data_IF_394991681523
#
_entry.id   IF_394991681523
#
_cell.length_a   1.000
_cell.length_b   1.000
_cell.length_c   1.000
_cell.angle_alpha   90.00
_cell.angle_beta   90.00
_cell.angle_gamma   90.00
#
_symmetry.space_group_name_H-M   'P 1'
#
loop_
_entity.id
_entity.type
_entity.pdbx_description
1 polymer ?
#
# COMPACT_ATOMS: atom_id res chain seq x y z
N UNK A 1 -22.71 -22.18 17.36
CA UNK A 1 -22.41 -23.14 18.78
C UNK A 1 -20.97 -23.76 18.36
N UNK A 2 -20.21 -24.47 17.57
CA UNK A 2 -19.33 -24.41 17.32
C UNK A 2 -18.22 -24.29 17.03
N UNK A 3 -18.24 -22.32 16.32
CA UNK A 3 -16.91 -20.95 17.09
C UNK A 3 -17.21 -20.92 18.04
N UNK A 4 -17.83 -21.05 18.93
CA UNK A 4 -18.25 -20.45 20.22
C UNK A 4 -16.67 -20.87 21.55
N UNK A 5 -16.46 -22.21 21.21
CA UNK A 5 -15.16 -22.61 22.16
C UNK A 5 -13.79 -22.38 21.31
N UNK A 6 -13.55 -22.02 19.81
CA UNK A 6 -12.33 -21.91 19.18
C UNK A 6 -11.89 -20.78 19.05
N UNK A 7 -12.84 -19.51 19.61
CA UNK A 7 -12.50 -18.23 19.34
C UNK A 7 -12.83 -17.10 20.10
N UNK A 8 -11.92 -16.30 20.59
CA UNK A 8 -12.47 -15.71 21.75
C UNK A 8 -13.39 -14.34 21.30
N UNK A 9 -13.31 -14.35 20.34
CA UNK A 9 -13.98 -13.31 19.57
C UNK A 9 -14.41 -13.51 18.43
N UNK A 10 -15.83 -13.46 18.13
CA UNK A 10 -16.63 -13.73 16.92
C UNK A 10 -16.89 -11.94 16.44
N UNK A 11 -17.23 -12.28 14.69
CA UNK A 11 -18.33 -10.95 14.55
C UNK A 11 -18.98 -11.40 13.18
N UNK A 12 -20.22 -11.42 13.37
CA UNK A 12 -21.26 -11.71 12.50
C UNK A 12 -21.87 -10.47 11.71
N UNK A 13 -21.70 -9.92 10.50
CA UNK A 13 -22.35 -8.99 9.81
C UNK A 13 -23.45 -9.98 8.80
N UNK A 14 -24.56 -9.11 9.18
CA UNK A 14 -25.91 -9.39 9.22
C UNK A 14 -26.65 -8.21 8.52
N UNK A 15 -27.65 -8.63 7.47
CA UNK A 15 -28.57 -7.83 6.65
C UNK A 15 -29.74 -6.95 8.16
N UNK A 16 -30.17 -5.79 7.50
CA UNK A 16 -31.65 -5.31 8.50
C UNK A 16 -32.66 -7.00 8.89
N UNK A 17 -33.08 -7.71 7.92
CA UNK A 17 -33.47 -8.53 7.84
C UNK A 17 -33.26 -9.47 8.70
N UNK A 18 -32.65 -9.84 8.92
CA UNK A 18 -31.36 -11.02 10.13
C UNK A 18 -31.30 -10.45 11.34
N UNK A 19 -30.81 -9.05 11.24
CA UNK A 19 -30.29 -8.86 12.31
C UNK A 19 -31.33 -9.19 14.01
N UNK A 20 -32.69 -8.46 13.89
CA UNK A 20 -33.74 -9.28 15.41
C UNK A 20 -33.63 -10.67 15.00
N UNK A 21 -33.57 -11.79 13.96
CA UNK A 21 -33.52 -13.01 14.14
C UNK A 21 -32.18 -13.46 14.96
N UNK A 22 -31.13 -12.98 14.58
CA UNK A 22 -29.36 -13.24 15.47
C UNK A 22 -29.80 -12.95 16.42
N UNK A 23 -30.26 -11.92 16.81
CA UNK A 23 -30.67 -11.39 18.20
C UNK A 23 -31.33 -12.24 19.09
N UNK A 24 -32.49 -12.48 18.65
CA UNK A 24 -33.04 -13.77 19.27
C UNK A 24 -32.53 -14.89 19.81
N UNK A 25 -31.56 -15.31 18.63
CA UNK A 25 -30.80 -16.73 18.54
C UNK A 25 -29.79 -16.77 19.71
N UNK A 26 -29.14 -15.52 19.78
CA UNK A 26 -28.28 -14.63 20.58
C UNK A 26 -28.57 -14.68 22.34
N UNK A 27 -30.20 -14.12 22.30
CA UNK A 27 -30.87 -13.88 23.90
C UNK A 27 -30.91 -15.74 24.03
N UNK A 28 -31.61 -15.89 23.57
CA UNK A 28 -31.85 -17.78 24.06
C UNK A 28 -30.58 -18.27 23.78
N UNK A 29 -29.47 -18.42 23.19
CA UNK A 29 -28.26 -19.21 23.50
C UNK A 29 -27.43 -18.42 25.01
N UNK A 30 -27.82 -17.49 25.43
CA UNK A 30 -27.35 -16.81 26.79
C UNK A 30 -28.09 -16.15 28.05
N UNK A 31 -29.33 -16.75 27.74
CA UNK A 31 -30.31 -17.23 28.24
C UNK A 31 -31.00 -15.81 29.04
N UNK A 32 -30.65 -15.06 28.02
CA UNK A 32 -31.34 -13.41 27.97
C UNK A 32 -32.49 -13.04 27.51
N UNK A 33 -32.52 -11.55 28.09
CA UNK A 33 -33.95 -11.46 27.55
C UNK A 33 -34.32 -10.12 26.47
N UNK A 34 -35.43 -10.16 25.29
CA UNK A 34 -34.62 -8.84 24.23
C UNK A 34 -35.49 -7.52 24.84
N UNK A 35 -34.54 -6.49 24.39
CA UNK A 35 -35.02 -5.04 24.45
C UNK A 35 -35.33 -4.64 23.52
N UNK A 36 -35.81 -3.70 23.38
CA UNK A 36 -36.00 -2.51 21.98
C UNK A 36 -34.79 -1.41 22.31
N UNK A 37 -33.77 -1.55 21.54
CA UNK A 37 -32.49 0.10 21.74
C UNK A 37 -33.01 0.54 20.50
N UNK A 38 -33.02 1.96 19.93
CA UNK A 38 -33.02 2.66 18.72
C UNK A 38 -33.79 1.98 17.60
N UNK A 39 -35.13 1.23 17.69
CA UNK A 39 -35.73 0.73 16.92
C UNK A 39 -35.32 -0.38 16.40
N UNK A 40 -34.44 -1.21 17.04
CA UNK A 40 -34.02 -2.71 16.77
C UNK A 40 -33.95 -3.42 18.16
N UNK A 41 -34.51 -4.80 18.29
CA UNK A 41 -34.29 -5.93 19.35
C UNK A 41 -32.90 -6.41 19.59
N UNK A 42 -32.47 -6.42 20.63
CA UNK A 42 -31.22 -6.56 20.56
C UNK A 42 -31.35 -7.16 22.08
N UNK A 43 -30.47 -8.36 22.88
CA UNK A 43 -30.37 -8.92 24.36
C UNK A 43 -29.69 -7.62 24.76
N UNK A 44 -31.04 -7.75 26.01
CA UNK A 44 -30.96 -6.83 27.17
C UNK A 44 -29.33 -6.86 27.91
N UNK A 45 -28.83 -8.13 28.23
CA UNK A 45 -27.28 -7.65 28.60
C UNK A 45 -26.33 -7.48 27.80
N UNK A 46 -26.26 -7.20 26.58
CA UNK A 46 -25.62 -7.27 25.41
C UNK A 46 -24.88 -5.74 25.19
N UNK A 47 -23.82 -5.43 25.36
CA UNK A 47 -23.12 -3.79 24.96
C UNK A 47 -23.99 -3.40 23.70
N UNK A 48 -24.48 -2.11 23.29
CA UNK A 48 -25.26 -1.74 22.35
C UNK A 48 -24.34 -0.36 21.90
N UNK A 49 -24.32 0.00 20.67
CA UNK A 49 -24.45 1.23 19.79
C UNK A 49 -25.03 0.98 18.68
N UNK A 50 -25.28 2.02 17.94
CA UNK A 50 -26.28 1.86 16.95
C UNK A 50 -26.09 0.84 15.63
N UNK A 51 -26.79 0.32 15.57
CA UNK A 51 -26.73 -1.33 14.16
C UNK A 51 -25.25 -1.78 14.63
N UNK A 52 -24.96 -2.05 15.71
CA UNK A 52 -24.01 -3.15 16.91
C UNK A 52 -23.98 -3.08 18.24
N UNK A 53 -24.12 -4.80 18.36
CA UNK A 53 -24.25 -5.00 19.93
C UNK A 53 -23.27 -6.53 19.92
N UNK A 54 -22.90 -6.42 21.17
CA UNK A 54 -21.79 -7.52 21.75
C UNK A 54 -22.65 -8.38 23.01
N UNK A 55 -22.59 -9.84 22.61
CA UNK A 55 -23.14 -10.44 23.67
C UNK A 55 -21.72 -11.22 24.03
N UNK A 56 -21.57 -11.63 25.46
CA UNK A 56 -20.39 -12.03 25.82
C UNK A 56 -21.34 -13.82 26.49
N UNK A 57 -20.45 -15.00 26.00
CA UNK A 57 -20.13 -15.97 26.34
C UNK A 57 -19.06 -16.17 27.25
N UNK A 58 -19.22 -17.62 27.94
CA UNK A 58 -17.98 -17.63 28.88
C UNK A 58 -17.14 -17.84 28.52
N UNK A 59 -16.37 -18.18 26.97
CA UNK A 59 -15.25 -18.43 26.56
C UNK A 59 -14.95 -17.21 25.69
N UNK A 60 -16.56 -16.62 24.68
CA UNK A 60 -16.19 -15.81 23.69
C UNK A 60 -16.99 -14.74 23.75
N UNK A 61 -16.81 -13.64 23.12
CA UNK A 61 -17.58 -12.31 22.89
C UNK A 61 -18.20 -12.84 20.91
N UNK A 62 -19.83 -12.33 20.66
CA UNK A 62 -20.16 -12.11 19.61
C UNK A 62 -20.41 -10.95 19.46
N UNK A 63 -19.76 -10.32 18.19
CA UNK A 63 -20.41 -8.89 17.77
C UNK A 63 -21.12 -8.99 16.71
N UNK A 64 -22.27 -8.67 16.43
CA UNK A 64 -23.40 -8.58 15.56
C UNK A 64 -23.65 -7.03 14.83
N UNK A 65 -23.18 -7.63 13.77
CA UNK A 65 -22.87 -5.86 12.97
C UNK A 65 -24.15 -6.25 11.68
N UNK A 66 -25.41 -4.95 12.08
CA UNK A 66 -25.69 -5.03 11.15
C UNK A 66 -25.37 -3.63 9.58
N UNK A 67 -25.17 -4.30 8.47
CA UNK A 67 -24.76 -3.51 7.21
C UNK A 67 -26.12 -3.36 6.69
N UNK A 68 -25.39 -2.10 5.95
CA UNK A 68 -25.95 -1.74 4.71
C UNK A 68 -24.55 -1.44 3.68
N UNK A 69 -24.88 -2.27 2.72
CA UNK A 69 -23.98 -1.91 1.66
C UNK A 69 -23.82 -0.44 1.30
N UNK A 70 -24.66 0.69 1.17
CA UNK A 70 -24.74 2.05 0.55
C UNK A 70 -24.37 2.69 2.05
N UNK A 71 -23.90 2.22 3.30
CA UNK A 71 -23.80 3.24 4.50
C UNK A 71 -22.61 2.84 5.62
N UNK A 72 -21.60 3.54 5.82
CA UNK A 72 -20.54 3.48 6.73
C UNK A 72 -20.86 2.13 7.47
N UNK A 73 -19.73 1.22 7.95
CA UNK A 73 -19.52 0.45 8.68
C UNK A 73 -19.60 0.81 10.30
N UNK A 74 -21.14 -0.13 10.61
CA UNK A 74 -21.28 0.09 11.74
C UNK A 74 -19.98 0.18 13.18
N UNK A 75 -20.06 0.34 14.07
CA UNK A 75 -18.59 0.28 15.18
C UNK A 75 -18.55 -0.89 15.31
N UNK A 76 -17.43 -1.76 15.27
CA UNK A 76 -17.36 -2.98 16.18
C UNK A 76 -16.93 -2.95 17.48
N UNK A 77 -17.97 -3.77 17.98
CA UNK A 77 -17.69 -3.57 19.72
C UNK A 77 -16.97 -4.73 20.37
N UNK A 78 -16.61 -4.56 21.71
CA UNK A 78 -15.96 -5.60 22.38
C UNK A 78 -14.66 -5.86 21.53
N UNK A 79 -14.05 -5.55 20.79
CA UNK A 79 -12.86 -5.56 20.29
C UNK A 79 -11.91 -5.11 21.36
N UNK A 80 -10.59 -6.19 22.00
CA UNK A 80 -9.69 -5.06 22.27
C UNK A 80 -8.91 -4.49 21.25
N UNK A 81 -8.94 -2.94 21.39
CA UNK A 81 -8.52 -1.93 20.55
C UNK A 81 -6.98 -2.27 20.38
N UNK A 82 -6.04 -3.65 20.19
CA UNK A 82 -5.11 -3.62 19.71
C UNK A 82 -4.52 -2.24 19.11
N UNK A 83 -4.00 -1.67 19.81
CA UNK A 83 -2.92 -0.53 19.58
C UNK A 83 -1.82 -1.37 18.31
N UNK A 84 -2.16 -0.85 17.36
CA UNK A 84 -0.93 -1.36 16.53
C UNK A 84 -1.14 -0.12 15.51
N UNK A 85 0.40 0.14 14.78
CA UNK A 85 0.83 0.88 13.73
C UNK A 85 1.50 0.07 12.49
N UNK A 86 1.48 1.06 11.58
CA UNK A 86 2.77 0.05 10.48
C UNK A 86 3.19 1.70 9.67
N UNK A 87 4.42 0.69 9.63
CA UNK A 87 5.46 1.60 9.16
C UNK A 87 6.68 1.29 7.89
N UNK A 88 7.18 1.05 7.40
CA UNK A 88 8.03 0.55 6.41
C UNK A 88 9.09 1.56 6.55
N UNK A 89 10.53 0.32 6.29
CA UNK A 89 11.97 0.41 6.35
C UNK A 89 12.39 0.66 5.23
N UNK A 90 13.00 1.42 4.09
CA UNK A 90 13.63 1.43 3.28
C UNK A 90 15.11 1.45 2.95
N UNK A 91 15.79 0.58 2.10
CA UNK A 91 17.33 0.67 1.96
C UNK A 91 17.62 -0.47 2.99
N UNK A 92 16.78 -1.54 3.21
CA UNK A 92 17.49 -3.06 4.10
C UNK A 92 16.46 -3.91 3.78
N UNK A 93 16.98 -5.45 3.86
CA UNK A 93 16.09 -6.40 3.76
C UNK A 93 15.57 -6.73 5.16
N UNK A 94 14.45 -7.69 4.59
CA UNK A 94 13.39 -7.98 6.17
C UNK A 94 14.92 -8.64 7.24
N UNK A 95 15.30 -9.50 6.52
CA UNK A 95 16.23 -10.28 7.85
C UNK A 95 16.82 -9.37 8.75
N UNK A 96 17.42 -8.26 8.11
CA UNK A 96 18.55 -6.85 8.65
C UNK A 96 17.60 -6.27 9.71
N UNK A 97 16.47 -5.73 8.94
CA UNK A 97 14.95 -5.15 9.77
C UNK A 97 14.66 -5.42 10.75
N UNK A 98 14.09 -6.75 10.56
CA UNK A 98 14.05 -7.89 12.19
C UNK A 98 15.42 -7.88 13.48
N UNK A 99 16.54 -8.15 12.59
CA UNK A 99 17.49 -8.31 13.75
C UNK A 99 17.53 -6.79 14.19
N UNK A 100 17.69 -5.61 13.91
CA UNK A 100 17.72 -4.20 14.49
C UNK A 100 16.73 -4.21 15.30
N UNK A 101 15.65 -4.35 14.71
CA UNK A 101 14.29 -4.54 15.98
C UNK A 101 14.18 -5.11 17.17
N UNK A 102 14.65 -6.07 17.36
CA UNK A 102 14.69 -7.25 18.35
C UNK A 102 14.84 -6.39 19.58
N UNK A 103 15.64 -5.68 19.83
CA UNK A 103 16.03 -5.18 21.00
C UNK A 103 14.53 -4.01 21.31
N UNK A 104 14.36 -3.49 20.83
CA UNK A 104 13.22 -2.29 20.40
C UNK A 104 12.35 -3.07 21.06
N UNK A 105 11.94 -4.31 20.48
CA UNK A 105 10.55 -5.22 20.20
C UNK A 105 10.54 -5.72 21.78
N UNK A 106 11.73 -6.24 22.31
CA UNK A 106 11.54 -6.85 23.23
C UNK A 106 11.38 -5.64 24.80
N UNK A 107 11.90 -4.54 24.47
CA UNK A 107 12.35 -3.52 25.65
C UNK A 107 10.80 -2.62 25.59
N UNK A 108 9.95 -2.92 24.58
CA UNK A 108 8.24 -2.10 24.41
C UNK A 108 7.21 -3.36 24.33
N UNK A 109 7.67 -4.25 24.71
CA UNK A 109 6.64 -5.26 24.60
C UNK A 109 5.46 -5.73 23.26
N UNK A 110 6.31 -4.86 22.00
CA UNK A 110 5.57 -5.01 20.84
C UNK A 110 5.60 -6.35 20.04
N UNK A 111 4.85 -6.61 19.28
CA UNK A 111 4.96 -7.82 18.46
C UNK A 111 5.19 -7.50 16.78
N UNK A 112 5.89 -7.57 16.02
CA UNK A 112 6.15 -7.15 14.76
C UNK A 112 5.66 -8.77 13.78
N UNK A 113 5.06 -7.97 13.03
CA UNK A 113 5.35 -8.93 11.75
C UNK A 113 5.89 -8.33 10.44
N UNK A 114 6.32 -8.62 9.56
CA UNK A 114 7.50 -8.32 8.24
C UNK A 114 6.68 -8.74 7.35
N UNK A 115 6.45 -7.95 6.07
CA UNK A 115 6.01 -8.28 4.48
C UNK A 115 7.09 -7.63 4.00
N UNK A 116 7.46 -8.20 3.18
CA UNK A 116 8.81 -8.03 2.10
C UNK A 116 8.28 -7.38 0.88
N UNK A 117 7.50 -6.14 0.73
CA UNK A 117 7.67 -5.45 -0.53
C UNK A 117 8.52 -5.17 -1.48
N UNK A 118 9.50 -5.19 -1.73
CA UNK A 118 10.89 -4.80 -2.28
C UNK A 118 12.02 -5.40 -1.30
N UNK A 119 13.02 -5.72 -2.26
CA UNK A 119 14.46 -6.26 -1.72
C UNK A 119 14.99 -5.14 -1.02
N UNK A 120 14.26 -3.98 -1.24
CA UNK A 120 15.06 -3.51 -0.11
C UNK A 120 13.72 -2.51 0.69
N UNK A 121 12.55 -2.74 0.47
CA UNK A 121 11.41 -2.31 1.53
C UNK A 121 10.64 -3.18 1.97
N UNK A 122 10.49 -2.99 3.59
CA UNK A 122 10.26 -3.83 4.49
C UNK A 122 8.75 -3.06 4.66
N UNK A 123 7.67 -3.94 4.53
CA UNK A 123 6.13 -3.30 5.62
C UNK A 123 6.80 -3.95 6.68
N UNK A 124 6.27 -2.98 8.00
CA UNK A 124 6.24 -3.91 9.25
C UNK A 124 4.85 -3.50 9.94
N UNK A 125 4.15 -4.47 10.20
CA UNK A 125 3.17 -4.09 11.29
C UNK A 125 3.19 -4.35 12.82
N UNK A 126 3.20 -3.44 14.04
CA UNK A 126 3.61 -3.39 15.15
C UNK A 126 2.51 -3.67 15.76
N UNK A 127 2.58 -4.22 17.02
CA UNK A 127 1.00 -4.45 17.48
C UNK A 127 1.70 -4.31 19.06
N UNK A 128 0.68 -3.66 19.97
CA UNK A 128 1.05 -3.63 21.37
C UNK A 128 -0.39 -4.14 21.96
N UNK A 129 -0.31 -4.58 23.36
CA UNK A 129 -1.10 -5.18 23.85
C UNK A 129 -1.64 -3.83 24.96
N UNK A 130 -0.86 -3.00 25.17
CA UNK A 130 -0.96 -2.25 26.84
C UNK A 130 -0.55 -0.78 25.47
N UNK A 131 -1.53 -0.38 26.25
CA UNK A 131 -1.84 1.57 25.70
C UNK A 131 -0.55 2.05 26.41
N UNK A 132 -0.05 3.26 25.15
CA UNK A 132 0.78 3.93 25.31
C UNK A 132 2.12 3.61 24.99
N UNK A 133 2.45 2.31 24.75
CA UNK A 133 4.08 1.70 24.51
C UNK A 133 4.06 1.82 22.63
N UNK A 134 3.06 2.25 21.90
CA UNK A 134 3.12 2.15 20.73
C UNK A 134 4.49 3.43 20.45
N UNK A 135 3.30 4.41 20.73
CA UNK A 135 4.51 5.72 20.29
C UNK A 135 5.91 6.02 20.80
N UNK A 136 5.97 5.55 22.16
CA UNK A 136 7.47 5.43 22.62
C UNK A 136 8.55 4.25 21.58
N UNK A 137 7.90 3.47 21.08
CA UNK A 137 8.24 2.17 20.00
C UNK A 137 8.65 2.49 18.87
N UNK A 138 7.58 3.83 18.57
CA UNK A 138 7.87 4.28 17.12
C UNK A 138 9.15 5.59 16.92
N UNK A 139 8.78 6.33 17.67
CA UNK A 139 9.92 7.16 18.59
C UNK A 139 11.44 7.14 18.74
N UNK A 140 11.80 5.21 19.07
CA UNK A 140 12.59 4.92 19.06
C UNK A 140 13.40 4.15 17.63
N UNK A 141 12.32 3.23 17.07
CA UNK A 141 12.26 3.10 15.59
C UNK A 141 12.97 4.02 14.45
N UNK A 142 12.15 5.74 14.51
CA UNK A 142 12.57 6.46 13.78
C UNK A 142 14.11 7.23 14.33
N UNK A 143 14.73 6.93 15.88
CA UNK A 143 15.63 7.37 16.51
C UNK A 143 16.90 6.19 15.63
N UNK A 144 16.35 5.23 15.47
CA UNK A 144 17.15 3.88 14.99
C UNK A 144 17.77 4.16 13.40
N UNK A 145 15.88 3.78 12.97
CA UNK A 145 16.22 4.10 11.08
C UNK A 145 16.76 5.43 10.71
N UNK A 146 16.69 6.40 11.66
CA UNK A 146 16.39 8.25 10.63
C UNK A 146 15.54 8.24 9.77
N UNK A 147 15.99 8.95 8.90
CA UNK A 147 15.92 8.73 7.43
C UNK A 147 15.21 7.57 6.39
N UNK A 148 15.37 6.04 7.01
CA UNK A 148 14.93 5.28 6.26
C UNK A 148 14.05 4.78 6.65
N UNK A 149 12.70 5.28 7.99
CA UNK A 149 11.51 4.74 8.19
C UNK A 149 10.46 6.19 7.71
N UNK A 150 9.63 5.83 7.38
CA UNK A 150 8.00 6.56 7.62
C UNK A 150 7.01 5.48 8.05
N UNK A 151 6.13 6.35 8.64
CA UNK A 151 4.74 5.69 8.97
C UNK A 151 4.19 5.85 7.83
N UNK A 152 3.10 4.50 8.21
CA UNK A 152 2.29 4.08 6.96
C UNK A 152 2.32 3.48 6.58
N UNK A 153 1.34 2.04 5.87
CA UNK A 153 1.36 0.56 4.80
C UNK A 153 1.53 1.19 3.48
N UNK A 154 1.83 1.66 2.41
CA UNK A 154 1.35 1.74 1.37
C UNK A 154 2.51 3.49 0.98
N UNK A 155 3.69 3.23 0.84
CA UNK A 155 4.75 3.78 0.06
C UNK A 155 4.68 4.56 -0.66
N UNK A 156 3.65 4.53 -1.77
CA UNK A 156 3.43 5.13 -3.38
C UNK A 156 2.40 6.50 -2.60
N UNK A 157 1.28 6.20 -1.45
CA UNK A 157 0.58 7.19 -0.67
C UNK A 157 1.53 8.31 0.14
N UNK A 158 2.72 7.50 0.64
CA UNK A 158 3.56 8.33 1.84
C UNK A 158 4.16 9.22 0.49
N UNK A 159 4.80 8.93 -0.64
CA UNK A 159 5.36 9.79 -1.61
C UNK A 159 4.45 10.77 -1.60
N UNK A 160 3.39 10.41 -3.18
CA UNK A 160 2.29 11.38 -2.76
C UNK A 160 1.95 11.97 -2.06
N UNK A 161 1.80 11.98 -0.49
CA UNK A 161 1.60 13.06 0.33
C UNK A 161 2.37 14.05 0.19
N UNK A 162 3.96 13.45 -0.22
CA UNK A 162 5.55 14.20 0.11
C UNK A 162 5.06 15.80 -1.01
N UNK A 163 4.69 14.64 -1.96
CA UNK A 163 4.89 15.70 -3.35
C UNK A 163 3.82 16.94 -3.18
N UNK A 164 2.37 16.52 -2.72
CA UNK A 164 1.34 17.52 -2.87
C UNK A 164 1.94 18.36 -1.26
N UNK A 165 2.41 18.06 -0.23
CA UNK A 165 3.01 18.77 0.76
C UNK A 165 3.85 20.28 0.20
N UNK A 166 4.60 19.60 -0.72
CA UNK A 166 5.73 20.68 -1.21
C UNK A 166 5.36 21.09 -2.75
N UNK A 167 4.62 21.05 -3.73
CA UNK A 167 3.89 21.11 -4.66
C UNK A 167 4.19 20.68 -5.90
N UNK A 168 4.85 19.53 -5.38
CA UNK A 168 6.18 19.44 -6.75
C UNK A 168 5.10 18.26 -7.79
N UNK A 169 5.13 18.62 -9.16
CA UNK A 169 4.86 18.12 -9.78
C UNK A 169 5.50 16.82 -10.44
N UNK A 170 4.57 15.68 -11.41
CA UNK A 170 4.52 14.25 -11.32
C UNK A 170 4.16 14.01 -12.19
N UNK A 171 5.27 13.39 -13.79
CA UNK A 171 4.68 12.92 -14.91
C UNK A 171 5.40 11.66 -15.26
N UNK A 172 4.39 10.52 -16.13
CA UNK A 172 4.83 9.50 -16.29
C UNK A 172 4.89 9.10 -17.59
N UNK A 173 6.30 7.91 -18.44
CA UNK A 173 6.45 7.14 -19.29
C UNK A 173 5.93 6.17 -19.13
N UNK A 174 4.89 5.32 -19.55
CA UNK A 174 4.88 4.38 -19.04
C UNK A 174 4.69 3.29 -20.67
N UNK A 175 5.16 1.92 -20.27
CA UNK A 175 5.06 0.96 -21.77
C UNK A 175 4.86 -0.37 -21.39
N UNK A 176 5.45 -1.14 -20.86
CA UNK A 176 5.27 -2.37 -19.98
C UNK A 176 4.02 -2.67 -18.65
N UNK A 177 3.69 -1.65 -18.18
CA UNK A 177 2.70 -1.45 -17.16
C UNK A 177 1.25 -0.36 -17.70
N UNK A 178 1.74 0.09 -19.38
CA UNK A 178 0.10 0.30 -19.63
C UNK A 178 -0.50 1.51 -19.10
N UNK A 179 -0.28 2.16 -18.43
CA UNK A 179 -1.04 2.83 -17.64
C UNK A 179 -1.45 2.82 -16.09
N UNK A 180 -0.17 1.69 -15.32
CA UNK A 180 -0.55 1.29 -13.94
C UNK A 180 0.23 2.12 -12.54
N UNK A 181 0.91 3.34 -13.60
CA UNK A 181 1.95 4.17 -12.64
C UNK A 181 0.31 5.26 -12.59
N UNK A 182 -0.16 5.69 -13.48
CA UNK A 182 -0.89 6.82 -13.56
C UNK A 182 -2.10 6.20 -12.89
N UNK A 183 -2.82 5.14 -13.00
CA UNK A 183 -3.57 4.27 -12.40
C UNK A 183 -3.67 4.59 -10.95
N UNK A 184 -2.90 4.26 -10.60
CA UNK A 184 -2.47 3.79 -8.99
C UNK A 184 -2.12 5.51 -8.44
N UNK A 185 -1.67 6.20 -9.08
CA UNK A 185 -1.15 7.40 -8.48
C UNK A 185 -2.83 8.17 -8.44
N UNK A 186 -3.84 7.82 -9.16
CA UNK A 186 -5.26 8.59 -9.47
C UNK A 186 -5.77 8.41 -8.46
N UNK A 187 -6.11 6.48 -7.72
CA UNK A 187 -6.51 6.53 -6.45
C UNK A 187 -6.55 7.46 -5.48
N UNK A 188 -5.44 7.93 -5.03
CA UNK A 188 -5.28 8.74 -4.37
C UNK A 188 -5.87 10.57 -4.18
N UNK A 189 -6.82 10.86 -3.49
CA UNK A 189 -7.70 12.01 -3.26
C UNK A 189 -6.31 13.23 -3.40
N UNK A 190 -6.74 14.21 -3.98
CA UNK A 190 -6.27 15.37 -4.13
C UNK A 190 -4.89 15.53 -4.93
N UNK A 191 -4.66 14.13 -5.59
CA UNK A 191 -3.12 14.34 -6.56
C UNK A 191 -3.60 14.95 -7.95
N UNK A 192 -4.96 15.19 -8.26
CA UNK A 192 -4.51 16.42 -9.46
C UNK A 192 -3.80 17.46 -9.17
N UNK A 193 -3.28 18.18 -8.09
CA UNK A 193 -2.75 19.16 -7.73
C UNK A 193 -1.25 19.02 -8.05
N UNK A 194 -0.77 17.71 -8.64
CA UNK A 194 0.61 17.52 -8.53
C UNK A 194 0.61 16.33 -9.84
N UNK A 195 -0.50 15.72 -10.70
CA UNK A 195 -0.02 15.04 -11.81
C UNK A 195 -0.69 15.74 -13.02
N UNK A 196 0.44 15.55 -13.46
CA UNK A 196 0.38 16.39 -15.10
C UNK A 196 -0.28 16.01 -16.01
N UNK A 197 0.29 14.45 -16.01
CA UNK A 197 -0.51 13.45 -16.96
C UNK A 197 0.86 11.86 -17.44
N UNK A 198 0.48 10.99 -17.87
CA UNK A 198 1.17 10.04 -18.33
C UNK A 198 1.18 9.78 -19.65
N UNK A 199 2.01 9.39 -20.46
CA UNK A 199 1.93 9.06 -22.17
C UNK A 199 2.23 7.28 -21.82
N UNK A 200 1.21 6.65 -22.42
CA UNK A 200 1.42 5.21 -22.29
C UNK A 200 2.15 4.89 -23.99
N UNK A 201 3.41 4.42 -23.84
CA UNK A 201 4.40 4.75 -25.35
C UNK A 201 4.37 3.39 -25.53
N UNK A 202 3.68 2.39 -25.71
CA UNK A 202 3.92 1.03 -25.52
C UNK A 202 4.30 0.66 -27.30
N UNK A 203 4.44 1.35 -28.41
CA UNK A 203 4.83 0.46 -29.38
C UNK A 203 6.11 1.38 -29.85
N UNK A 204 7.34 0.75 -30.39
CA UNK A 204 8.38 2.17 -31.23
C UNK A 204 7.88 3.29 -31.82
N UNK A 205 7.00 3.22 -32.51
CA UNK A 205 6.15 4.30 -33.07
C UNK A 205 5.73 5.42 -31.99
N UNK A 206 5.04 4.92 -31.21
CA UNK A 206 4.38 6.24 -29.77
C UNK A 206 5.79 6.49 -29.48
N UNK A 207 6.99 5.42 -29.15
CA UNK A 207 7.73 6.09 -28.57
C UNK A 207 8.65 7.04 -28.92
N UNK A 208 8.59 6.55 -30.45
CA UNK A 208 9.34 8.01 -31.16
C UNK A 208 8.30 8.90 -31.40
N UNK A 209 7.51 8.92 -31.98
CA UNK A 209 6.28 9.81 -32.63
C UNK A 209 6.26 10.98 -31.25
N UNK A 210 5.75 10.58 -30.14
CA UNK A 210 4.82 10.90 -28.45
C UNK A 210 6.14 11.64 -27.77
N UNK A 211 7.17 10.80 -27.71
CA UNK A 211 8.61 11.13 -26.87
C UNK A 211 9.50 11.30 -27.48
N UNK A 212 9.80 11.25 -28.56
CA UNK A 212 10.85 11.94 -29.58
C UNK A 212 12.14 11.09 -29.60
N UNK A 213 11.84 9.64 -29.15
CA UNK A 213 13.22 8.87 -28.64
C UNK A 213 13.42 8.67 -30.32
N UNK A 214 14.75 8.83 -30.86
CA UNK A 214 15.37 8.86 -32.41
C UNK A 214 15.74 7.07 -32.77
N UNK A 215 15.01 7.00 -33.93
CA UNK A 215 14.81 5.27 -34.27
C UNK A 215 16.48 4.88 -34.31
N UNK A 216 17.19 5.83 -34.26
CA UNK A 216 18.26 5.15 -33.87
C UNK A 216 19.08 4.32 -32.43
N UNK A 217 18.41 4.98 -31.66
CA UNK A 217 18.24 4.39 -30.22
C UNK A 217 17.33 3.10 -29.61
N UNK A 218 15.88 3.40 -30.70
CA UNK A 218 15.09 2.24 -30.78
C UNK A 218 16.20 0.73 -31.47
N UNK A 219 16.56 1.00 -32.78
CA UNK A 219 17.40 0.09 -33.48
C UNK A 219 18.56 -0.53 -32.90
N UNK A 220 19.43 0.60 -32.10
CA UNK A 220 20.78 0.41 -31.81
C UNK A 220 20.86 -0.54 -30.39
N UNK A 221 19.54 -0.25 -29.30
CA UNK A 221 19.44 -0.08 -27.82
C UNK A 221 18.47 -0.96 -27.68
N UNK A 222 17.31 -1.13 -28.35
CA UNK A 222 15.96 -1.80 -28.33
C UNK A 222 15.45 -0.90 -27.50
N UNK A 223 13.80 -1.12 -27.69
CA UNK A 223 13.12 -0.58 -26.97
C UNK A 223 13.25 -1.12 -24.94
N UNK A 224 13.78 -1.70 -24.74
CA UNK A 224 13.56 -3.05 -23.69
C UNK A 224 15.10 -2.53 -23.17
N UNK A 225 15.17 -1.14 -23.06
CA UNK A 225 16.98 -0.61 -22.48
C UNK A 225 17.28 0.48 -21.53
N UNK A 226 18.12 0.73 -20.63
CA UNK A 226 18.19 1.64 -20.10
C UNK A 226 18.05 3.19 -20.76
N UNK A 227 18.93 3.06 -21.97
CA UNK A 227 18.92 4.06 -22.97
C UNK A 227 17.29 4.50 -23.46
N UNK A 228 17.08 3.57 -23.40
CA UNK A 228 15.68 3.77 -24.35
C UNK A 228 14.79 4.47 -22.83
N UNK A 229 14.83 3.96 -21.62
CA UNK A 229 14.46 4.44 -20.46
C UNK A 229 14.81 6.33 -20.05
N UNK A 230 15.60 6.52 -20.17
CA UNK A 230 16.44 7.86 -20.49
C UNK A 230 16.12 8.94 -21.25
N UNK A 231 15.53 7.90 -22.16
CA UNK A 231 15.18 9.28 -23.01
C UNK A 231 13.60 9.21 -23.18
N UNK A 232 13.37 8.18 -22.68
CA UNK A 232 11.61 8.26 -22.19
C UNK A 232 11.42 9.16 -21.22
N UNK A 233 12.16 9.42 -20.34
CA UNK A 233 12.13 10.52 -19.25
C UNK A 233 12.43 11.85 -19.77
N UNK A 234 13.22 11.92 -20.75
CA UNK A 234 13.50 13.49 -21.02
C UNK A 234 11.97 13.59 -22.49
N UNK A 235 11.28 12.86 -23.01
CA UNK A 235 9.96 13.13 -23.32
C UNK A 235 9.54 13.67 -23.00
N UNK A 236 9.04 13.07 -21.66
CA UNK A 236 8.25 13.32 -20.62
C UNK A 236 8.34 14.84 -20.02
N UNK A 237 9.51 15.21 -19.77
CA UNK A 237 10.10 16.62 -19.18
C UNK A 237 10.17 17.40 -20.95
N UNK A 238 10.19 17.30 -21.64
CA UNK A 238 9.75 18.17 -23.45
C UNK A 238 7.91 18.32 -23.39
N UNK A 239 7.06 17.12 -22.78
CA UNK A 239 6.10 17.35 -22.95
C UNK A 239 4.68 18.35 -21.92
N UNK A 240 5.43 17.74 -20.96
CA UNK A 240 4.70 18.09 -19.70
C UNK A 240 5.96 19.06 -18.81
N UNK A 241 7.14 18.97 -18.90
CA UNK A 241 7.40 19.72 -18.07
C UNK A 241 7.43 19.35 -16.36
N UNK A 242 7.67 18.65 -15.81
CA UNK A 242 7.09 18.30 -14.73
C UNK A 242 8.30 18.48 -13.94
N UNK A 243 8.22 18.45 -12.32
CA UNK A 243 9.48 18.37 -11.43
C UNK A 243 10.10 17.20 -11.36
N UNK A 244 9.04 16.26 -11.38
CA UNK A 244 9.76 14.66 -11.58
C UNK A 244 8.97 13.91 -12.41
N UNK A 245 10.21 12.87 -13.46
CA UNK A 245 9.72 11.85 -14.65
C UNK A 245 9.99 10.67 -13.42
N UNK A 246 9.06 9.94 -14.46
CA UNK A 246 9.12 8.18 -14.10
C UNK A 246 9.17 7.82 -15.27
N UNK A 247 10.16 6.83 -15.72
CA UNK A 247 9.45 6.02 -16.92
C UNK A 247 10.02 4.55 -16.81
N UNK A 248 9.52 3.46 -17.50
CA UNK A 248 9.20 2.34 -16.85
C UNK A 248 8.89 1.31 -18.74
N UNK A 249 10.23 0.57 -19.20
CA UNK A 249 10.05 -0.09 -20.31
C UNK A 249 10.40 -2.12 -19.72
N UNK A 250 10.08 -2.78 -20.37
CA UNK A 250 10.24 -4.12 -20.18
C UNK A 250 9.55 -5.41 -20.35
N UNK A 251 9.92 -6.29 -20.43
CA UNK A 251 9.27 -7.77 -20.84
C UNK A 251 8.74 -8.04 -19.63
N UNK A 252 7.36 -8.25 -19.59
CA UNK A 252 5.98 -8.89 -18.30
C UNK A 252 5.80 -9.84 -18.74
N UNK A 253 5.58 -10.68 -20.03
CA UNK A 253 5.05 -11.47 -20.56
C UNK A 253 5.83 -12.88 -20.34
N UNK A 254 4.56 -14.18 -20.61
CA UNK A 254 5.35 -15.35 -20.13
C UNK A 254 6.35 -16.20 -20.88
N UNK A 255 7.16 -14.97 -21.97
CA UNK A 255 8.24 -15.22 -23.02
C UNK A 255 8.92 -14.67 -22.99
N UNK A 256 10.21 -14.41 -22.77
CA UNK A 256 11.39 -13.84 -23.49
C UNK A 256 11.19 -13.31 -24.63
N UNK A 257 11.89 -12.36 -24.81
CA UNK A 257 11.60 -11.30 -25.86
C UNK A 257 13.27 -11.02 -26.63
N UNK A 258 13.40 -11.49 -27.61
CA UNK A 258 14.80 -11.93 -28.21
C UNK A 258 15.83 -12.58 -27.20
N UNK A 259 16.77 -11.40 -26.42
CA UNK A 259 17.84 -12.11 -25.73
C UNK A 259 17.19 -11.35 -24.39
N UNK A 260 16.66 -10.40 -23.90
CA UNK A 260 15.77 -9.80 -22.92
C UNK A 260 14.37 -11.25 -21.95
N UNK A 261 15.22 -11.54 -21.38
CA UNK A 261 13.84 -12.73 -20.24
C UNK A 261 13.29 -11.77 -20.04
N UNK A 262 12.08 -12.41 -19.92
CA UNK A 262 10.80 -12.22 -19.05
C UNK A 262 11.20 -11.72 -17.68
N UNK A 263 10.31 -10.92 -17.08
CA UNK A 263 10.65 -10.48 -15.82
C UNK A 263 11.72 -9.10 -15.63
N UNK A 264 12.96 -8.88 -17.06
CA UNK A 264 13.38 -7.56 -17.20
C UNK A 264 12.83 -6.78 -17.47
N UNK A 265 12.74 -5.33 -16.45
CA UNK A 265 12.02 -4.61 -16.44
C UNK A 265 13.45 -3.33 -16.45
N UNK A 266 13.15 -2.14 -16.74
CA UNK A 266 14.18 -1.00 -16.56
C UNK A 266 13.03 0.05 -16.44
N UNK A 267 13.55 0.60 -15.24
CA UNK A 267 13.26 1.84 -14.63
C UNK A 267 14.23 2.94 -14.01
N UNK A 268 13.20 4.25 -14.00
CA UNK A 268 13.81 5.65 -14.35
C UNK A 268 13.16 6.45 -13.87
N UNK A 269 13.83 7.30 -12.81
CA UNK A 269 12.99 8.66 -12.09
C UNK A 269 14.28 9.72 -12.57
N UNK A 270 13.74 10.73 -13.02
CA UNK A 270 14.10 12.24 -12.93
C UNK A 270 13.73 13.55 -12.55
N UNK A 271 14.71 14.29 -11.76
CA UNK A 271 14.27 15.42 -11.33
C UNK A 271 14.68 16.57 -12.65
N UNK A 272 13.80 17.62 -12.51
CA UNK A 272 13.87 18.82 -12.84
C UNK A 272 15.16 19.89 -13.59
N UNK A 273 16.23 19.51 -12.23
CA UNK A 273 17.56 19.64 -12.50
C UNK A 273 18.72 19.03 -13.60
N UNK A 274 18.00 18.03 -13.93
CA UNK A 274 18.28 16.63 -15.03
C UNK A 274 19.19 15.86 -13.77
N UNK A 275 19.15 15.56 -12.74
CA UNK A 275 19.61 14.47 -11.87
C UNK A 275 18.77 13.17 -12.42
N UNK A 276 19.16 12.19 -12.42
CA UNK A 276 18.53 11.00 -12.30
C UNK A 276 19.13 9.67 -11.95
N UNK A 277 18.41 8.80 -11.73
CA UNK A 277 18.86 7.32 -11.47
C UNK A 277 17.89 6.29 -12.48
N UNK A 278 18.46 4.93 -12.62
CA UNK A 278 17.95 3.79 -13.15
C UNK A 278 17.94 2.67 -12.50
N UNK A 279 17.40 1.90 -12.63
CA UNK A 279 18.01 0.61 -12.01
C UNK A 279 17.12 -0.35 -12.77
N UNK A 280 17.71 -1.60 -13.56
CA UNK A 280 16.89 -2.62 -14.02
C UNK A 280 16.66 -3.92 -12.84
N UNK A 281 14.90 -4.04 -12.91
CA UNK A 281 14.54 -5.52 -11.92
C UNK A 281 14.49 -6.49 -12.74
N UNK A 282 14.57 -7.44 -11.92
CA UNK A 282 14.50 -9.06 -12.53
C UNK A 282 13.14 -9.95 -11.80
N UNK A 283 12.19 -9.51 -12.44
CA UNK A 283 11.06 -10.24 -11.73
C UNK A 283 10.41 -11.41 -11.97
N UNK A 284 10.25 -12.29 -10.88
CA UNK A 284 9.23 -13.41 -11.33
C UNK A 284 8.05 -13.61 -10.82
N UNK A 285 7.33 -14.36 -11.33
CA UNK A 285 5.79 -14.29 -11.19
C UNK A 285 4.55 -14.08 -12.55
N UNK A 286 3.10 -13.77 -12.13
CA UNK A 286 2.82 -13.17 -13.44
C UNK A 286 2.85 -11.85 -13.90
N UNK A 287 2.22 -11.93 -15.15
CA UNK A 287 2.26 -10.69 -15.44
C UNK A 287 1.30 -9.14 -14.52
N UNK A 288 0.39 -9.94 -14.11
CA UNK A 288 0.09 -8.51 -13.14
C UNK A 288 1.21 -8.27 -11.60
N UNK A 289 1.18 -9.63 -11.07
CA UNK A 289 2.43 -9.05 -9.69
C UNK A 289 3.24 -8.50 -10.68
N UNK A 290 3.96 -8.79 -11.42
CA UNK A 290 5.75 -7.82 -12.11
C UNK A 290 5.37 -6.51 -12.50
N UNK A 291 3.99 -6.36 -12.87
CA UNK A 291 3.67 -4.82 -13.15
C UNK A 291 3.90 -4.14 -11.84
N UNK A 292 2.70 -4.60 -10.94
CA UNK A 292 3.01 -4.05 -9.86
C UNK A 292 3.84 -4.10 -8.84
N UNK A 293 4.88 -4.64 -8.62
CA UNK A 293 6.02 -4.43 -8.43
C UNK A 293 7.32 -3.73 -9.34
N UNK A 294 6.93 -3.19 -10.07
CA UNK A 294 7.73 -2.56 -11.09
C UNK A 294 7.01 -1.19 -10.56
N UNK A 295 5.75 -0.64 -10.83
CA UNK A 295 5.81 0.21 -10.24
C UNK A 295 5.81 0.60 -9.28
N UNK A 296 5.45 -0.34 -8.20
CA UNK A 296 6.46 0.12 -6.93
C UNK A 296 7.67 0.28 -6.78
N UNK A 297 8.36 -0.08 -7.03
CA UNK A 297 10.17 0.06 -7.90
C UNK A 297 10.30 1.32 -7.84
N UNK A 298 9.41 1.94 -9.10
CA UNK A 298 9.69 2.79 -10.21
C UNK A 298 9.27 4.04 -9.26
N UNK A 299 7.96 4.27 -8.40
CA UNK A 299 7.82 5.53 -7.38
C UNK A 299 8.83 4.87 -6.27
N UNK A 300 9.80 4.20 -5.99
CA UNK A 300 10.55 4.23 -4.97
C UNK A 300 12.18 5.39 -5.19
N UNK A 301 12.00 5.06 -6.52
CA UNK A 301 13.26 5.70 -7.48
C UNK A 301 13.60 7.30 -6.73
N UNK A 302 12.18 7.27 -6.37
CA UNK A 302 12.13 8.83 -5.69
C UNK A 302 13.00 9.10 -4.22
N UNK A 303 12.23 8.40 -3.37
CA UNK A 303 12.93 8.32 -2.55
C UNK A 303 14.93 8.16 -2.36
N UNK A 304 15.22 7.30 -3.49
CA UNK A 304 16.95 7.34 -4.01
C UNK A 304 17.19 8.38 -4.59
N UNK A 305 16.47 9.56 -5.60
CA UNK A 305 17.01 10.41 -5.97
C UNK A 305 17.16 11.69 -5.62
N UNK A 306 16.00 11.93 -4.73
CA UNK A 306 15.82 13.15 -3.94
C UNK A 306 15.20 12.91 -2.57
N UNK A 307 16.29 12.12 -1.69
CA UNK A 307 16.08 11.78 0.03
C UNK A 307 15.60 13.21 0.70
N UNK A 308 16.18 14.35 0.59
CA UNK A 308 15.71 15.41 0.92
C UNK A 308 14.44 15.94 1.35
N UNK A 309 13.80 15.51 -0.38
CA UNK A 309 12.30 16.07 -0.69
C UNK A 309 11.62 15.41 0.35
N UNK A 310 11.39 13.99 0.26
CA UNK A 310 10.69 12.85 1.37
C UNK A 310 10.97 13.34 2.75
N UNK A 311 12.55 13.81 3.11
CA UNK A 311 12.65 13.21 4.66
C UNK A 311 13.29 12.24 4.86
N UNK A 312 13.64 11.64 4.10
CA UNK A 312 14.09 9.93 3.93
C UNK A 312 15.89 10.01 4.40
#
# INVERSE_FOLDING_TARGET
>A
ENLLNQYDFITLFTSSLHYATVAKILATLNDDNLILKDDTLVPDKAEFSKNSFVCNFSNSKINVVKINPSEKLPDLLGHIKLNFAYFCIFGMDDESAILLLQTLTKSYEISIKSTKLLDNLVLIKATCANFGKLDGFLNSVKNLFGQKVFLGKDPIHFISSKLLEKKLKISFAESCTGGLCASTLTKISGVSEIFEGSIISYSNRIKHEWLGISESVLENNGEYSERCVYFMLKGIFKTANPDFALAISGVVGEKDEGKIKSGTIYIGAMFKDGTFIQETLYLDGDREFMQEQAVLATFCLLLKLKPEIFEI
#
